data_IF_101752234168
#
_entry.id   IF_101752234168
#
_cell.length_a   1.000
_cell.length_b   1.000
_cell.length_c   1.000
_cell.angle_alpha   90.00
_cell.angle_beta   90.00
_cell.angle_gamma   90.00
#
_symmetry.space_group_name_H-M   'P 1'
#
loop_
_entity.id
_entity.type
_entity.pdbx_description
1 polymer ?
#
# COMPACT_ATOMS: atom_id res chain seq x y z
N UNK A 1 -43.94 10.65 -15.86
CA UNK A 1 -42.31 11.13 -16.22
C UNK A 1 -41.37 9.66 -16.09
N UNK A 2 -40.98 9.50 -17.07
CA UNK A 2 -39.86 8.05 -16.88
C UNK A 2 -39.02 7.44 -16.49
N UNK A 3 -38.53 6.72 -15.76
CA UNK A 3 -37.13 6.76 -14.66
C UNK A 3 -35.98 7.10 -15.87
N UNK A 4 -35.97 6.79 -17.27
CA UNK A 4 -34.92 6.48 -17.76
C UNK A 4 -34.53 7.97 -18.58
N UNK A 5 -35.14 9.12 -18.23
CA UNK A 5 -34.67 10.46 -18.21
C UNK A 5 -33.98 10.74 -17.25
N UNK A 6 -34.05 10.58 -16.30
CA UNK A 6 -33.48 10.84 -14.90
C UNK A 6 -31.98 9.76 -14.67
N UNK A 7 -32.38 8.57 -15.21
CA UNK A 7 -30.99 7.97 -15.13
C UNK A 7 -29.97 8.46 -16.63
N UNK A 8 -30.49 8.87 -18.19
CA UNK A 8 -29.54 9.88 -18.42
C UNK A 8 -29.38 10.93 -18.21
N UNK A 9 -29.62 11.36 -17.60
CA UNK A 9 -29.18 12.56 -16.78
C UNK A 9 -27.96 12.37 -15.69
N UNK A 10 -28.41 11.43 -14.65
CA UNK A 10 -27.24 11.04 -13.54
C UNK A 10 -26.11 10.61 -14.64
N UNK A 11 -26.33 9.76 -15.41
CA UNK A 11 -25.24 9.17 -16.05
C UNK A 11 -23.82 10.13 -16.93
N UNK A 12 -24.46 11.15 -17.25
CA UNK A 12 -23.87 12.94 -17.84
C UNK A 12 -23.45 13.51 -16.72
N UNK A 13 -23.73 13.80 -16.04
CA UNK A 13 -23.40 14.31 -14.09
C UNK A 13 -22.38 13.40 -13.73
N UNK A 14 -22.06 12.04 -13.94
CA UNK A 14 -21.51 11.27 -13.50
C UNK A 14 -20.06 11.20 -14.58
N UNK A 15 -20.06 11.04 -15.67
CA UNK A 15 -19.58 11.13 -17.34
C UNK A 15 -18.56 12.61 -16.77
N UNK A 16 -19.76 13.79 -16.24
CA UNK A 16 -18.54 15.23 -16.25
C UNK A 16 -17.84 14.66 -15.13
N UNK A 17 -17.98 14.37 -14.21
CA UNK A 17 -17.39 14.46 -12.83
C UNK A 17 -15.92 13.29 -12.95
N UNK A 18 -16.12 12.72 -13.71
CA UNK A 18 -15.38 11.46 -13.99
C UNK A 18 -14.34 12.01 -14.58
N UNK A 19 -14.86 12.55 -15.77
CA UNK A 19 -13.34 13.64 -16.64
C UNK A 19 -13.07 14.80 -16.00
N UNK A 20 -13.17 15.71 -15.11
CA UNK A 20 -12.96 16.25 -14.24
C UNK A 20 -12.11 15.43 -13.36
N UNK A 21 -12.23 14.33 -12.75
CA UNK A 21 -11.47 13.76 -11.79
C UNK A 21 -10.15 13.46 -12.59
N UNK A 22 -10.05 12.94 -13.62
CA UNK A 22 -9.24 12.53 -14.55
C UNK A 22 -8.25 13.76 -15.12
N UNK A 23 -9.26 14.90 -15.04
CA UNK A 23 -8.27 15.85 -15.72
C UNK A 23 -7.63 16.49 -14.93
N UNK A 24 -8.06 16.43 -13.35
CA UNK A 24 -7.23 17.22 -12.47
C UNK A 24 -5.83 15.75 -11.73
N UNK A 25 -6.32 14.64 -12.14
CA UNK A 25 -4.75 13.57 -11.99
C UNK A 25 -4.18 13.02 -13.52
N UNK A 26 -4.63 14.25 -14.30
CA UNK A 26 -3.67 14.37 -15.34
C UNK A 26 -2.09 14.29 -14.87
N UNK A 27 -1.12 13.68 -14.90
CA UNK A 27 0.13 13.86 -14.80
C UNK A 27 0.53 13.98 -13.47
N UNK A 28 -0.68 12.78 -12.60
CA UNK A 28 -0.17 12.75 -10.81
C UNK A 28 -0.16 11.08 -11.02
N UNK A 29 0.75 10.62 -9.98
CA UNK A 29 0.98 9.07 -10.12
C UNK A 29 -0.46 8.87 -9.09
N UNK A 30 -0.31 7.32 -10.25
CA UNK A 30 -0.98 6.47 -9.33
C UNK A 30 -0.77 5.14 -8.01
N UNK A 31 -1.57 5.38 -7.29
CA UNK A 31 -1.05 4.44 -6.32
C UNK A 31 -2.35 3.26 -6.00
N UNK A 32 -1.98 2.20 -6.12
CA UNK A 32 -2.79 1.39 -6.17
C UNK A 32 -2.42 0.38 -4.89
N UNK A 33 -3.74 0.33 -3.69
CA UNK A 33 -2.91 -0.36 -2.97
C UNK A 33 -3.97 -2.16 -2.34
N UNK A 34 -2.95 -3.05 -2.56
CA UNK A 34 -3.97 -4.36 -2.01
C UNK A 34 -3.64 -4.90 -1.17
N UNK A 35 -4.71 -4.73 -0.01
CA UNK A 35 -4.59 -5.59 1.39
C UNK A 35 -5.69 -6.85 1.22
N UNK A 36 -5.19 -7.91 1.77
CA UNK A 36 -5.93 -9.13 1.34
C UNK A 36 -5.40 -9.93 2.87
N UNK A 37 -6.72 -11.27 2.66
CA UNK A 37 -6.83 -11.98 3.47
C UNK A 37 -5.97 -13.24 3.30
N UNK A 38 -5.35 -14.02 4.28
CA UNK A 38 -5.20 -15.19 3.61
C UNK A 38 -5.48 -15.69 3.10
N UNK A 39 -4.64 -16.41 1.76
CA UNK A 39 -5.25 -17.41 0.87
C UNK A 39 -6.32 -16.69 -0.05
N UNK A 40 -5.74 -15.45 -0.68
CA UNK A 40 -6.90 -14.54 -1.36
C UNK A 40 -5.59 -13.92 -3.18
N UNK A 41 -4.59 -15.11 -2.32
CA UNK A 41 -3.98 -14.57 -3.69
C UNK A 41 -3.83 -12.94 -4.14
N UNK A 42 -3.65 -12.18 -3.39
CA UNK A 42 -3.55 -10.78 -3.82
C UNK A 42 -2.34 -10.82 -4.26
N UNK A 43 -0.77 -11.48 -3.91
CA UNK A 43 0.14 -10.76 -4.53
C UNK A 43 0.18 -11.45 -6.38
N UNK A 44 -0.20 -12.93 -6.85
CA UNK A 44 -0.77 -13.28 -8.02
C UNK A 44 -1.60 -11.94 -8.58
N UNK A 45 -2.61 -11.25 -8.46
CA UNK A 45 -3.56 -10.08 -8.47
C UNK A 45 -2.35 -9.14 -8.74
N UNK A 46 -1.67 -8.43 -8.06
CA UNK A 46 -0.33 -7.08 -7.52
C UNK A 46 0.74 -7.78 -9.02
N UNK A 47 1.03 -8.77 -9.47
CA UNK A 47 1.78 -9.59 -10.14
C UNK A 47 0.84 -8.65 -11.75
N UNK A 48 -0.14 -9.18 -12.02
CA UNK A 48 -1.01 -8.90 -13.30
C UNK A 48 -1.09 -7.82 -13.68
N UNK A 49 -1.48 -6.83 -12.22
CA UNK A 49 -1.66 -5.23 -12.32
C UNK A 49 -0.59 -4.88 -12.85
N UNK A 50 0.76 -5.03 -11.97
CA UNK A 50 1.93 -4.69 -12.20
C UNK A 50 2.55 -4.68 -13.99
N UNK A 51 1.92 -6.01 -14.26
CA UNK A 51 2.63 -6.06 -15.91
C UNK A 51 1.39 -5.48 -16.81
N UNK A 52 0.36 -5.63 -16.59
CA UNK A 52 -0.96 -4.60 -17.22
C UNK A 52 -0.57 -3.30 -17.31
N UNK A 53 -0.44 -2.80 -16.02
CA UNK A 53 -0.61 -1.34 -16.21
C UNK A 53 1.19 -0.92 -16.24
N UNK A 54 1.79 -1.38 -16.43
CA UNK A 54 3.89 -1.14 -16.89
C UNK A 54 3.95 -0.22 -15.46
N UNK A 55 3.63 -0.84 -14.17
CA UNK A 55 3.80 -0.09 -13.10
C UNK A 55 4.15 -1.05 -12.04
N UNK A 56 5.66 -0.74 -11.20
CA UNK A 56 6.06 -1.58 -10.06
C UNK A 56 5.14 -1.69 -8.95
N UNK A 57 5.34 -3.41 -8.74
CA UNK A 57 4.94 -3.68 -7.48
C UNK A 57 5.88 -4.10 -6.19
N UNK A 58 5.54 -2.99 -5.15
CA UNK A 58 6.24 -2.79 -3.89
C UNK A 58 5.80 -3.74 -2.87
N UNK A 59 6.07 -5.09 -1.93
CA UNK A 59 6.32 -5.78 -1.09
C UNK A 59 7.67 -6.18 -0.19
N UNK A 60 8.24 -6.87 -0.69
CA UNK A 60 9.82 -6.98 0.24
C UNK A 60 10.67 -5.47 0.49
N UNK A 61 10.54 -5.12 -0.69
CA UNK A 61 11.69 -4.21 -1.49
C UNK A 61 11.00 -2.80 -0.17
N UNK A 62 9.79 -2.67 0.16
CA UNK A 62 9.63 -1.73 1.45
C UNK A 62 10.64 -1.86 2.74
N UNK A 63 10.48 -3.25 2.44
CA UNK A 63 11.44 -3.75 4.27
C UNK A 63 12.99 -3.55 3.96
N UNK A 64 13.49 -4.11 2.59
CA UNK A 64 14.71 -3.23 2.63
C UNK A 64 14.74 -1.53 2.70
N UNK A 65 14.08 -0.50 1.83
CA UNK A 65 14.01 0.32 1.92
C UNK A 65 14.21 0.82 3.41
N UNK A 66 13.62 0.27 4.41
CA UNK A 66 12.95 0.60 5.61
C UNK A 66 13.99 0.29 6.44
N UNK A 67 14.62 -1.05 6.00
CA UNK A 67 16.36 -1.21 7.25
C UNK A 67 17.26 -0.65 6.57
N UNK A 68 17.34 0.38 4.93
CA UNK A 68 18.32 1.13 4.64
C UNK A 68 18.25 2.34 5.84
N UNK A 69 16.74 2.86 5.78
CA UNK A 69 16.55 3.95 6.62
C UNK A 69 16.72 3.91 8.19
N UNK A 70 16.26 2.90 8.35
CA UNK A 70 16.54 2.52 10.14
C UNK A 70 18.09 2.48 10.27
N UNK A 71 19.05 1.77 9.19
CA UNK A 71 20.54 1.67 9.85
C UNK A 71 20.15 0.59 10.54
N UNK A 72 20.00 -0.84 10.23
CA UNK A 72 19.13 -2.18 10.79
C UNK A 72 19.82 -2.87 9.08
N UNK A 73 19.98 -4.30 10.01
CA UNK A 73 20.83 -4.95 9.31
C UNK A 73 19.54 -6.29 8.97
N UNK A 74 19.95 -6.50 7.50
CA UNK A 74 18.29 -7.20 6.45
C UNK A 74 18.41 -8.37 7.69
N UNK A 75 19.34 -9.24 8.61
CA UNK A 75 19.18 -10.46 9.23
C UNK A 75 18.06 -10.11 10.45
N UNK A 76 18.62 -8.52 11.21
CA UNK A 76 17.49 -8.57 12.13
C UNK A 76 16.11 -8.20 12.24
N UNK A 77 16.18 -7.56 10.61
CA UNK A 77 14.54 -7.39 9.85
C UNK A 77 13.81 -8.66 9.56
N UNK A 78 14.65 -9.08 9.14
CA UNK A 78 14.17 -10.60 8.45
C UNK A 78 13.38 -11.63 9.64
N UNK A 79 13.91 -11.52 10.55
CA UNK A 79 13.78 -12.16 11.93
C UNK A 79 12.77 -11.67 13.05
N UNK A 80 12.77 -10.22 12.65
CA UNK A 80 11.68 -9.64 13.40
C UNK A 80 10.22 -9.63 12.46
N UNK A 81 10.29 -10.16 11.00
CA UNK A 81 9.10 -10.24 10.01
C UNK A 81 8.65 -11.89 10.33
N UNK A 82 9.61 -12.81 10.34
CA UNK A 82 9.37 -14.12 10.67
C UNK A 82 8.84 -13.92 12.02
N UNK A 83 9.09 -13.42 13.29
CA UNK A 83 8.33 -13.33 14.59
C UNK A 83 6.71 -12.57 14.33
N UNK A 84 6.66 -11.53 13.77
CA UNK A 84 5.00 -10.93 13.21
C UNK A 84 4.74 -12.31 12.74
N UNK A 85 5.06 -12.46 11.67
CA UNK A 85 4.16 -14.05 10.98
C UNK A 85 4.01 -15.07 11.96
N UNK A 86 5.50 -15.60 13.34
CA UNK A 86 4.88 -16.44 14.82
C UNK A 86 3.79 -15.88 15.64
N UNK A 87 3.94 -14.60 15.75
CA UNK A 87 3.74 -13.97 16.33
C UNK A 87 1.98 -13.58 17.04
N UNK A 88 1.08 -14.26 16.20
CA UNK A 88 -0.37 -14.73 16.56
C UNK A 88 -0.21 -15.47 17.66
N UNK A 89 1.10 -16.31 17.96
CA UNK A 89 1.44 -17.08 18.64
C UNK A 89 2.67 -16.87 20.35
N UNK A 90 2.22 -15.62 21.12
CA UNK A 90 2.74 -16.52 22.36
C UNK A 90 4.18 -15.62 22.78
N UNK A 91 4.82 -14.73 23.32
CA UNK A 91 5.90 -14.75 23.99
C UNK A 91 7.60 -14.58 23.44
N UNK A 92 8.06 -13.53 23.38
CA UNK A 92 9.02 -12.91 23.52
C UNK A 92 9.35 -12.91 25.01
N UNK A 93 10.77 -12.95 25.45
CA UNK A 93 11.75 -12.90 27.10
C UNK A 93 11.73 -11.33 26.88
N UNK A 94 12.46 -10.65 25.67
CA UNK A 94 12.90 -9.22 25.63
C UNK A 94 11.84 -8.43 25.03
N UNK A 95 10.92 -7.85 25.83
CA UNK A 95 9.72 -7.02 25.29
C UNK A 95 10.13 -5.64 24.81
N UNK A 96 11.09 -5.13 25.39
CA UNK A 96 11.28 -3.85 25.40
C UNK A 96 12.32 -3.39 23.97
N UNK A 97 13.60 -4.03 23.76
CA UNK A 97 13.64 -3.75 22.70
C UNK A 97 13.46 -4.69 20.99
N UNK A 98 12.30 -5.55 21.36
CA UNK A 98 11.54 -5.80 20.25
C UNK A 98 10.36 -4.93 19.60
N UNK A 99 9.86 -4.12 21.03
CA UNK A 99 9.17 -2.96 20.91
C UNK A 99 9.94 -1.81 20.03
N UNK A 100 10.95 -1.36 20.82
CA UNK A 100 11.45 -0.26 19.90
C UNK A 100 11.78 -0.66 18.78
N UNK A 101 12.22 -1.67 18.09
CA UNK A 101 12.55 -2.03 17.00
C UNK A 101 11.29 -1.96 16.47
N UNK A 102 9.85 -2.75 16.59
CA UNK A 102 8.86 -3.00 16.03
C UNK A 102 8.46 -1.32 15.41
N UNK A 103 8.72 -0.37 16.09
CA UNK A 103 8.14 1.09 16.29
C UNK A 103 9.20 1.64 15.45
N UNK A 104 10.36 1.64 15.58
CA UNK A 104 11.57 2.33 14.49
C UNK A 104 11.09 1.88 13.12
N UNK A 105 10.63 0.17 13.00
CA UNK A 105 10.53 -0.18 11.93
C UNK A 105 9.61 0.30 11.35
N UNK A 106 8.35 0.12 11.70
CA UNK A 106 6.71 0.50 11.27
C UNK A 106 7.12 2.26 11.35
N UNK A 107 7.52 3.46 12.19
CA UNK A 107 8.34 4.48 11.26
C UNK A 107 8.46 4.27 10.26
N UNK A 108 9.63 4.42 9.99
CA UNK A 108 10.20 4.11 8.54
C UNK A 108 9.75 3.30 7.62
N UNK A 109 9.01 2.52 7.65
CA UNK A 109 8.22 1.82 6.70
C UNK A 109 6.88 3.00 6.06
N UNK A 110 6.71 3.28 7.24
CA UNK A 110 5.42 3.99 6.94
C UNK A 110 6.02 5.68 6.23
N UNK A 111 7.14 6.25 6.49
CA UNK A 111 8.07 7.15 5.54
C UNK A 111 8.13 6.68 4.18
N UNK A 112 8.58 5.07 4.21
CA UNK A 112 8.56 4.47 2.68
C UNK A 112 7.55 4.69 2.03
N UNK A 113 6.63 3.92 2.40
CA UNK A 113 5.10 3.81 1.79
C UNK A 113 4.38 5.32 1.26
N UNK A 114 4.79 6.43 2.19
CA UNK A 114 4.05 7.57 1.90
C UNK A 114 4.96 8.60 0.90
N UNK A 115 5.97 8.40 1.00
CA UNK A 115 7.33 8.99 -0.02
C UNK A 115 6.75 8.27 -1.43
N UNK A 116 6.81 6.79 -1.46
CA UNK A 116 6.38 6.18 -2.86
C UNK A 116 5.13 6.68 -3.52
N UNK A 117 3.81 6.69 -2.75
CA UNK A 117 2.90 6.94 -2.80
C UNK A 117 2.65 8.71 -3.23
N UNK A 118 3.77 9.22 -2.90
CA UNK A 118 3.65 10.75 -3.25
C UNK A 118 4.71 10.66 -4.69
N UNK A 119 5.28 10.07 -5.19
CA UNK A 119 6.06 10.41 -5.83
C UNK A 119 6.48 9.56 -6.94
N UNK A 120 5.42 8.54 -7.32
CA UNK A 120 5.61 7.67 -8.10
C UNK A 120 4.52 6.77 -8.47
N UNK A 121 4.05 6.05 -9.62
CA UNK A 121 2.74 5.24 -9.89
C UNK A 121 3.29 3.96 -9.87
N UNK A 122 2.67 3.55 -8.30
CA UNK A 122 3.06 2.03 -8.01
C UNK A 122 1.77 1.26 -7.25
N UNK A 123 2.26 -0.29 -7.24
CA UNK A 123 1.07 -1.05 -6.16
C UNK A 123 1.69 -1.47 -5.18
N UNK A 124 1.19 -1.38 -4.02
CA UNK A 124 1.39 -1.38 -2.78
C UNK A 124 0.77 -2.41 -2.11
N UNK A 125 1.42 -4.06 -1.89
CA UNK A 125 0.65 -4.87 -1.56
C UNK A 125 1.17 -5.10 0.21
N UNK A 126 0.04 -5.01 0.96
CA UNK A 126 0.02 -5.48 2.34
C UNK A 126 0.71 -3.91 3.23
N UNK A 127 1.17 -3.97 4.48
CA UNK A 127 1.83 -3.39 5.23
C UNK A 127 1.17 -2.13 5.84
N UNK A 128 0.24 -2.29 5.87
CA UNK A 128 -1.00 -1.32 6.20
C UNK A 128 -0.84 0.17 4.75
N UNK A 129 -0.70 -0.28 3.97
CA UNK A 129 -0.59 0.90 2.89
C UNK A 129 -1.68 1.40 2.44
N UNK A 130 -3.29 0.72 2.68
CA UNK A 130 -4.32 1.42 3.05
C UNK A 130 -4.37 2.61 3.32
N UNK A 131 -4.14 2.33 4.74
CA UNK A 131 -4.46 2.92 5.89
C UNK A 131 -3.27 4.25 6.22
N UNK A 132 -1.88 3.72 5.38
CA UNK A 132 -1.04 5.04 5.54
C UNK A 132 -1.24 5.95 4.78
N UNK A 133 -1.92 5.50 3.41
CA UNK A 133 -2.17 6.16 2.10
C UNK A 133 -3.82 6.74 2.33
N UNK A 134 -4.46 6.14 3.25
CA UNK A 134 -5.94 6.86 2.90
C UNK A 134 -6.01 8.46 2.49
N UNK A 135 -5.28 8.81 3.54
CA UNK A 135 -5.26 10.78 2.28
C UNK A 135 -4.66 11.08 1.21
N UNK A 136 -3.90 10.08 0.47
CA UNK A 136 -3.37 10.39 -0.68
C UNK A 136 -4.13 10.30 -1.63
N UNK A 137 -4.34 11.93 -2.60
CA UNK A 137 -5.15 12.05 -3.72
C UNK A 137 -5.18 11.37 -4.70
N UNK A 138 -3.98 10.47 -4.74
CA UNK A 138 -3.32 9.99 -5.77
C UNK A 138 -4.07 8.41 -5.87
#
# INVERSE_FOLDING_TARGET
MGIIPQLKKRRAELELRVAASEAERAGQPVVITIARDFGAEGHEIGKMLSAELGIPLYDNEILVRSSIRAGESMDRIAAYDEQLAAENMAFLPDRVDARNLADKLFEKMAQVIIDLGSTESCIIEGRLSDYLLRANPN
#
